data_IF_616442494704
#
_entry.id   IF_616442494704
#
_cell.length_a   1.000
_cell.length_b   1.000
_cell.length_c   1.000
_cell.angle_alpha   90.00
_cell.angle_beta   90.00
_cell.angle_gamma   90.00
#
_symmetry.space_group_name_H-M   'P 1'
#
loop_
_entity.id
_entity.type
_entity.pdbx_description
1 polymer ?
#
# COMPACT_ATOMS: atom_id res chain seq x y z
N UNK A 1 -13.92 0.85 2.96
CA UNK A 1 -13.80 2.01 4.11
C UNK A 1 -12.27 2.86 4.00
N UNK A 2 -13.19 4.20 4.05
CA UNK A 2 -12.18 5.74 3.83
C UNK A 2 -11.11 5.27 4.41
N UNK A 3 -10.39 5.34 3.69
CA UNK A 3 -8.97 5.83 4.16
C UNK A 3 -8.62 7.17 4.01
N UNK A 4 -8.24 7.65 5.77
CA UNK A 4 -8.02 9.28 6.08
C UNK A 4 -6.36 9.18 5.90
N UNK A 5 -5.76 8.87 5.67
CA UNK A 5 -4.50 8.82 5.65
C UNK A 5 -3.65 8.83 4.04
N UNK A 6 -4.07 7.66 3.37
CA UNK A 6 -3.68 7.26 1.79
C UNK A 6 -4.46 7.80 1.06
N UNK A 7 -3.88 8.84 0.02
CA UNK A 7 -4.54 9.39 -0.97
C UNK A 7 -3.83 8.46 -1.75
N UNK A 8 -4.73 8.05 -2.75
CA UNK A 8 -4.21 7.04 -3.77
C UNK A 8 -4.27 8.03 -5.73
N UNK A 9 -2.99 7.94 -6.11
CA UNK A 9 -3.18 8.55 -7.78
C UNK A 9 -3.30 7.47 -8.59
N UNK A 10 -4.54 6.95 -9.20
CA UNK A 10 -4.35 6.33 -9.96
C UNK A 10 -4.24 6.68 -11.83
N UNK A 11 -3.00 6.02 -12.09
CA UNK A 11 -2.42 5.82 -12.96
C UNK A 11 -2.93 4.33 -14.34
N UNK A 12 -2.89 4.34 -16.04
CA UNK A 12 -3.20 3.33 -16.23
C UNK A 12 -2.29 3.25 -17.23
N UNK A 13 -1.21 2.42 -17.54
CA UNK A 13 -0.47 2.17 -18.79
C UNK A 13 -0.81 1.50 -20.06
N UNK A 14 -0.25 1.46 -21.19
CA UNK A 14 -0.49 1.07 -22.55
C UNK A 14 -1.55 -0.77 -22.89
N UNK A 15 -1.01 -1.25 -21.35
CA UNK A 15 -0.96 -2.53 -21.39
C UNK A 15 -2.02 -2.72 -20.55
N UNK A 16 -2.97 -1.36 -19.78
CA UNK A 16 -4.11 -1.59 -18.94
C UNK A 16 -4.04 -2.33 -17.82
N UNK A 17 -2.43 -2.43 -17.10
CA UNK A 17 -1.90 -2.33 -16.12
C UNK A 17 -2.47 -1.00 -15.00
N UNK A 18 -3.09 -1.49 -13.95
CA UNK A 18 -3.44 0.00 -13.44
C UNK A 18 -2.44 0.46 -12.41
N UNK A 19 -2.32 1.49 -11.91
CA UNK A 19 -0.87 2.05 -10.84
C UNK A 19 -1.40 2.47 -9.69
N UNK A 20 -1.39 2.20 -8.56
CA UNK A 20 -1.98 3.39 -7.28
C UNK A 20 -0.89 3.35 -6.64
N UNK A 21 -0.60 4.61 -6.72
CA UNK A 21 0.58 5.52 -5.87
C UNK A 21 0.11 6.48 -4.48
N UNK A 22 0.90 6.09 -3.80
CA UNK A 22 0.45 7.31 -2.54
C UNK A 22 1.70 7.38 -1.39
N UNK A 23 1.51 8.33 -1.15
CA UNK A 23 2.83 9.14 0.08
C UNK A 23 2.00 9.52 1.12
N UNK A 24 2.30 9.25 2.42
CA UNK A 24 1.85 9.50 3.46
C UNK A 24 2.99 10.04 4.33
N UNK A 25 3.26 11.11 4.93
CA UNK A 25 4.28 11.81 5.56
C UNK A 25 2.90 12.65 6.98
N UNK A 26 3.20 11.25 8.12
CA UNK A 26 2.69 11.38 9.23
C UNK A 26 4.25 11.22 10.32
N UNK A 27 3.28 11.98 11.49
CA UNK A 27 4.58 12.19 12.80
C UNK A 27 4.45 10.40 13.72
N UNK A 28 5.45 10.55 14.25
CA UNK A 28 5.12 9.34 15.21
C UNK A 28 4.31 8.50 15.83
N UNK A 29 3.22 9.57 16.55
CA UNK A 29 1.83 9.34 17.13
C UNK A 29 0.98 8.84 16.26
N UNK A 30 1.06 9.00 14.86
CA UNK A 30 -0.03 8.68 13.95
C UNK A 30 0.44 7.38 12.89
N UNK A 31 1.63 7.07 12.83
CA UNK A 31 1.97 6.38 12.48
C UNK A 31 1.21 4.43 12.45
N UNK A 32 0.58 4.33 14.09
CA UNK A 32 -0.26 3.62 14.48
C UNK A 32 -1.28 3.51 13.68
N UNK A 33 -1.52 4.70 13.03
CA UNK A 33 -2.94 4.92 12.35
C UNK A 33 -3.08 4.82 10.98
N UNK A 34 -1.95 4.75 10.44
CA UNK A 34 -1.15 4.96 9.55
C UNK A 34 -1.22 3.36 9.00
N UNK A 35 -0.02 2.93 9.69
CA UNK A 35 -0.26 1.26 9.50
C UNK A 35 -1.62 0.79 9.34
N UNK A 36 -1.98 0.87 10.39
CA UNK A 36 -3.39 0.41 10.53
C UNK A 36 -4.52 0.14 8.82
N UNK A 37 -4.30 1.55 8.75
CA UNK A 37 -4.48 1.19 6.74
C UNK A 37 -4.35 0.56 6.03
N UNK A 38 -2.84 1.02 5.88
CA UNK A 38 -1.79 -0.17 4.95
C UNK A 38 -2.07 -1.70 5.39
N UNK A 39 -2.04 -1.98 6.84
CA UNK A 39 -2.07 -3.20 6.69
C UNK A 39 -3.59 -4.05 6.53
N UNK A 40 -4.76 -2.86 7.10
CA UNK A 40 -6.18 -3.24 6.67
C UNK A 40 -6.13 -3.66 5.12
N UNK A 41 -5.57 -2.78 4.44
CA UNK A 41 -5.44 -2.67 2.47
C UNK A 41 -4.55 -3.84 1.98
N UNK A 42 -3.50 -4.51 3.03
CA UNK A 42 -2.58 -5.16 2.11
C UNK A 42 -2.75 -6.77 2.61
N UNK A 43 -3.73 -6.77 3.63
CA UNK A 43 -4.61 -7.53 4.39
C UNK A 43 -5.74 -8.30 3.44
N UNK A 44 -6.76 -7.17 3.03
CA UNK A 44 -7.91 -7.80 2.23
C UNK A 44 -7.26 -7.95 1.12
N UNK A 45 -6.00 -7.55 0.34
CA UNK A 45 -5.83 -7.80 -0.69
C UNK A 45 -5.15 -9.29 -0.77
N UNK A 46 -4.16 -9.60 -0.14
CA UNK A 46 -3.82 -10.97 0.60
C UNK A 46 -4.80 -11.92 0.30
N UNK A 47 -6.17 -11.89 0.83
CA UNK A 47 -6.97 -12.47 1.13
C UNK A 47 -7.86 -12.91 -0.15
N UNK A 48 -8.27 -11.50 -0.81
CA UNK A 48 -9.21 -11.65 -2.09
C UNK A 48 -8.55 -12.40 -2.90
N UNK A 49 -6.78 -11.94 -3.00
CA UNK A 49 -6.09 -12.40 -4.34
C UNK A 49 -5.02 -13.22 -3.76
N UNK A 50 -5.57 -13.97 -2.85
CA UNK A 50 -4.20 -15.21 -2.08
C UNK A 50 -3.96 -16.55 -3.11
N UNK A 51 -2.34 -16.13 -3.64
CA UNK A 51 -1.90 -17.05 -4.28
C UNK A 51 -1.53 -16.37 -5.64
N UNK A 52 -2.02 -15.28 -5.70
CA UNK A 52 -1.88 -14.27 -7.28
C UNK A 52 -0.89 -12.68 -6.80
N UNK A 53 -0.24 -12.70 -5.90
CA UNK A 53 0.38 -11.80 -6.06
C UNK A 53 2.17 -12.04 -6.42
N UNK A 54 1.94 -11.17 -7.27
CA UNK A 54 3.80 -11.21 -7.89
C UNK A 54 4.18 -9.96 -8.86
N UNK A 55 5.13 -10.40 -9.52
CA UNK A 55 5.14 -9.56 -10.73
C UNK A 55 4.35 -9.71 -11.97
N UNK A 56 3.57 -8.89 -12.41
CA UNK A 56 2.22 -8.73 -13.58
C UNK A 56 3.09 -9.56 -14.48
N UNK A 57 4.54 -9.06 -14.87
CA UNK A 57 5.46 -9.94 -15.98
C UNK A 57 5.11 -11.92 -16.13
N UNK A 58 5.04 -12.34 -14.46
CA UNK A 58 5.18 -13.54 -14.44
C UNK A 58 3.73 -13.83 -14.16
N UNK A 59 2.90 -13.36 -14.89
CA UNK A 59 1.22 -13.38 -14.67
C UNK A 59 0.47 -13.58 -13.51
N UNK A 60 1.02 -13.01 -12.51
CA UNK A 60 0.23 -12.38 -11.55
C UNK A 60 -0.65 -11.21 -11.51
N UNK A 61 -1.61 -11.18 -10.83
CA UNK A 61 -2.71 -10.24 -10.72
C UNK A 61 -2.67 -8.77 -10.20
N UNK A 62 -1.55 -8.73 -9.34
CA UNK A 62 -1.00 -7.98 -8.47
C UNK A 62 0.49 -7.69 -7.72
N UNK A 63 0.93 -6.98 -7.13
CA UNK A 63 1.88 -6.27 -6.41
C UNK A 63 1.89 -5.42 -6.00
N UNK A 64 2.87 -5.18 -4.43
CA UNK A 64 2.89 -3.66 -4.10
C UNK A 64 4.32 -4.02 -3.86
N UNK A 65 4.69 -2.20 -3.47
CA UNK A 65 6.05 -2.06 -2.79
C UNK A 65 5.49 -1.00 -2.06
N UNK A 66 6.58 -1.53 -1.05
CA UNK A 66 6.07 -0.74 0.31
C UNK A 66 7.44 -0.17 1.14
N UNK A 67 7.95 1.40 0.69
CA UNK A 67 8.79 2.18 1.31
C UNK A 67 8.10 2.84 2.48
N UNK A 68 9.39 3.00 3.44
CA UNK A 68 9.22 3.66 4.94
C UNK A 68 10.41 4.57 5.03
N UNK A 69 10.58 6.01 5.08
CA UNK A 69 11.52 6.65 5.23
C UNK A 69 11.11 7.72 6.19
N UNK A 70 12.62 8.60 7.12
CA UNK A 70 12.45 9.38 7.76
C UNK A 70 12.34 10.77 7.38
N UNK A 71 12.47 12.03 7.95
CA UNK A 71 12.75 13.20 7.41
C UNK A 71 14.08 13.63 7.24
N UNK A 72 15.09 13.11 7.23
CA UNK A 72 16.70 12.82 6.17
C UNK A 72 16.79 11.93 5.08
N UNK A 73 15.82 11.35 4.76
CA UNK A 73 15.74 10.02 3.60
C UNK A 73 16.04 8.91 4.12
N UNK A 74 16.45 8.97 5.74
CA UNK A 74 17.04 6.97 5.80
C UNK A 74 15.76 6.15 5.96
N UNK A 75 16.21 5.22 5.01
CA UNK A 75 15.09 4.29 5.23
C UNK A 75 14.83 3.59 6.58
N UNK A 76 13.01 3.36 6.39
CA UNK A 76 13.05 2.66 7.87
C UNK A 76 12.38 1.32 7.67
N UNK A 77 12.35 0.60 8.43
CA UNK A 77 11.94 -0.95 8.39
C UNK A 77 9.82 -0.91 8.05
N UNK A 78 10.12 -1.50 7.23
CA UNK A 78 8.38 -1.28 7.21
C UNK A 78 8.47 -3.05 6.41
N UNK A 79 7.49 -3.84 6.72
CA UNK A 79 7.07 -5.26 6.36
C UNK A 79 5.68 -5.47 6.17
N UNK A 80 5.21 -5.79 5.63
CA UNK A 80 4.12 -6.84 5.52
C UNK A 80 4.55 -8.49 5.75
N UNK A 81 4.09 -8.73 6.83
CA UNK A 81 3.60 -10.12 7.16
C UNK A 81 2.20 -11.04 6.40
N UNK A 82 2.26 -11.18 5.36
CA UNK A 82 1.24 -12.07 4.63
C UNK A 82 0.75 -13.38 5.27
N UNK A 83 0.67 -13.75 6.19
CA UNK A 83 0.91 -15.21 6.72
C UNK A 83 0.33 -14.73 7.99
N UNK A 84 0.57 -13.68 9.03
CA UNK A 84 0.33 -12.88 9.90
C UNK A 84 -0.92 -12.09 9.46
N UNK A 85 -1.03 -11.77 8.30
CA UNK A 85 -1.94 -10.02 8.02
C UNK A 85 -1.66 -9.22 8.66
N UNK A 86 -0.04 -8.95 8.88
CA UNK A 86 0.76 -7.68 9.99
C UNK A 86 1.25 -7.17 9.46
N UNK A 87 1.37 -5.80 9.50
CA UNK A 87 1.85 -4.59 9.08
C UNK A 87 3.50 -4.44 10.20
N UNK A 88 4.58 -4.48 10.44
CA UNK A 88 5.46 -3.92 11.10
C UNK A 88 6.00 -2.62 9.93
N UNK A 89 5.71 -1.65 11.08
CA UNK A 89 6.19 -0.18 9.88
C UNK A 89 6.98 0.37 11.49
N UNK A 90 8.09 0.54 11.39
CA UNK A 90 9.38 1.27 12.15
C UNK A 90 8.85 3.21 12.33
N UNK A 91 8.47 3.38 13.17
CA UNK A 91 8.11 4.84 12.97
C UNK A 91 9.59 5.82 13.50
N UNK A 92 9.93 6.84 12.64
CA UNK A 92 11.17 7.35 13.14
C UNK A 92 11.31 8.03 14.70
N UNK A 93 12.94 8.11 14.91
CA UNK A 93 12.44 8.66 16.33
C UNK A 93 12.79 9.93 17.01
N UNK A 94 12.92 10.41 15.35
CA UNK A 94 12.77 12.09 15.68
C UNK A 94 12.11 12.71 14.23
N UNK A 95 11.05 13.22 14.11
CA UNK A 95 10.36 14.00 13.20
C UNK A 95 9.11 12.88 12.75
N UNK A 96 9.31 12.99 11.66
CA UNK A 96 7.77 12.32 10.22
C UNK A 96 8.72 10.82 9.94
N UNK A 97 7.39 10.50 9.68
CA UNK A 97 7.93 9.07 8.99
C UNK A 97 7.12 9.22 7.92
N UNK A 98 7.51 8.95 6.45
CA UNK A 98 7.15 8.80 5.30
C UNK A 98 7.11 7.33 4.65
N UNK A 99 5.92 7.26 4.07
CA UNK A 99 5.59 6.18 3.52
C UNK A 99 4.88 6.28 2.22
N UNK A 100 5.66 5.26 1.23
CA UNK A 100 5.24 5.71 -0.06
C UNK A 100 4.62 3.91 -0.18
N UNK A 101 3.13 4.08 -0.77
CA UNK A 101 3.12 2.24 -1.33
C UNK A 101 2.40 2.72 -2.99
N UNK A 102 3.46 1.96 -3.68
CA UNK A 102 2.61 1.41 -4.73
C UNK A 102 2.30 0.22 -5.20
N UNK A 103 0.81 0.10 -5.51
CA UNK A 103 0.08 -0.86 -6.04
C UNK A 103 0.05 -1.29 -7.54
N UNK A 104 0.09 -1.96 -8.11
CA UNK A 104 -0.01 -2.61 -9.64
C UNK A 104 -0.89 -3.58 -9.50
N UNK A 105 -1.55 -3.37 -10.18
CA UNK A 105 -2.48 -4.87 -10.52
C UNK A 105 -3.18 -4.49 -11.72
N UNK A 106 -4.06 -5.84 -12.31
CA UNK A 106 -4.97 -6.09 -13.34
C UNK A 106 -5.73 -4.63 -13.17
N UNK A 107 -7.00 -4.67 -14.74
CA UNK A 107 -7.94 -4.06 -14.11
C UNK A 107 -9.19 -4.61 -13.02
N UNK A 108 -8.87 -6.17 -12.89
CA UNK A 108 -9.78 -6.68 -12.29
C UNK A 108 -8.90 -6.34 -11.00
N UNK A 109 -8.10 -6.12 -10.44
CA UNK A 109 -7.50 -5.69 -9.03
C UNK A 109 -8.07 -4.13 -8.79
N UNK A 110 -8.10 -3.54 -9.49
CA UNK A 110 -8.29 -2.22 -9.74
C UNK A 110 -9.68 -1.97 -9.10
N UNK A 111 -10.84 -2.47 -9.74
CA UNK A 111 -12.02 -2.60 -9.87
C UNK A 111 -12.65 -3.17 -8.46
N UNK A 112 -11.73 -4.10 -8.15
CA UNK A 112 -12.17 -4.14 -6.74
C UNK A 112 -11.45 -3.57 -5.63
N UNK A 113 -10.45 -3.23 -5.62
CA UNK A 113 -9.84 -1.85 -4.86
C UNK A 113 -10.49 -0.59 -4.81
N UNK A 114 -10.88 -0.06 -5.76
CA UNK A 114 -12.03 1.19 -5.62
C UNK A 114 -13.13 0.20 -5.03
N UNK A 115 -13.76 -0.36 -5.75
CA UNK A 115 -15.14 -0.88 -4.64
C UNK A 115 -14.83 -1.33 -3.05
N UNK A 116 -13.86 -1.70 -2.23
CA UNK A 116 -13.39 -1.90 -0.90
C UNK A 116 -13.22 -1.18 -0.22
N UNK A 117 -12.34 -0.20 -0.88
CA UNK A 117 -12.00 1.50 0.06
C UNK A 117 -12.40 2.50 0.19
N UNK A 118 -13.96 2.83 -1.27
CA UNK A 118 -14.28 3.90 -2.04
C UNK A 118 -13.48 4.98 -2.94
N UNK A 119 -12.76 4.27 -3.36
CA UNK A 119 -11.44 5.60 -3.99
C UNK A 119 -12.02 6.06 -5.08
N UNK A 120 -11.95 7.17 -5.14
CA UNK A 120 -12.86 8.22 -6.45
C UNK A 120 -12.36 7.45 -7.56
N UNK A 121 -13.13 7.71 -9.06
CA UNK A 121 -12.62 7.42 -10.06
C UNK A 121 -11.56 7.98 -10.78
#
# INVERSE_FOLDING_TARGET
>A
MALDYLEFDYSEDEEGTGTWDTMASVKAERVPALAGEIESLLRWASQKFAGRQGALEDGNDWDYDLQAQDDDGEPLSARFDRAAGRLELQASATGRTTVSLCLSGSTQFGDALRQAFDLEA
#
